data_IF_920497786871
#
_entry.id   IF_920497786871
#
_cell.length_a   1.000
_cell.length_b   1.000
_cell.length_c   1.000
_cell.angle_alpha   90.00
_cell.angle_beta   90.00
_cell.angle_gamma   90.00
#
_symmetry.space_group_name_H-M   'P 1'
#
loop_
_entity.id
_entity.type
_entity.pdbx_description
1 polymer ?
#
# COMPACT_ATOMS: atom_id res chain seq x y z
N UNK A 1 -3.56 40.09 35.51
CA UNK A 1 -3.26 38.43 35.31
C UNK A 1 -3.87 37.73 33.55
N UNK A 2 -4.71 38.98 32.77
CA UNK A 2 -5.14 39.07 31.54
C UNK A 2 -3.61 39.35 30.39
N UNK A 3 -2.54 39.82 30.85
CA UNK A 3 -1.05 39.83 30.41
C UNK A 3 -0.63 38.30 29.98
N UNK A 4 -0.65 37.43 30.80
CA UNK A 4 -0.20 36.37 30.43
C UNK A 4 -0.61 35.14 29.92
N UNK A 5 -2.10 35.15 29.57
CA UNK A 5 -2.23 34.30 28.66
C UNK A 5 -2.64 34.56 27.39
N UNK A 6 -2.19 35.82 26.86
CA UNK A 6 -1.86 36.24 25.88
C UNK A 6 -0.96 35.95 24.80
N UNK A 7 0.23 35.44 25.29
CA UNK A 7 1.13 34.97 24.64
C UNK A 7 1.17 33.61 24.64
N UNK A 8 0.90 32.45 25.01
CA UNK A 8 0.57 31.30 25.14
C UNK A 8 -0.59 30.79 24.10
N UNK A 9 -1.17 31.37 24.11
CA UNK A 9 -2.96 31.73 23.18
C UNK A 9 -2.18 31.53 21.64
N UNK A 10 -1.66 32.60 21.54
CA UNK A 10 -1.05 33.34 20.22
C UNK A 10 0.33 32.22 19.59
N UNK A 11 0.96 31.48 20.17
CA UNK A 11 1.94 30.12 19.96
C UNK A 11 0.72 29.02 18.99
N UNK A 12 -0.44 28.94 20.19
CA UNK A 12 -1.00 27.46 20.39
C UNK A 12 -1.85 27.98 18.43
N UNK A 13 -2.74 29.46 18.68
CA UNK A 13 -3.02 30.06 17.82
C UNK A 13 -2.42 29.72 16.56
N UNK A 14 -1.06 30.44 16.27
CA UNK A 14 -0.17 29.87 15.28
C UNK A 14 0.16 28.75 14.67
N UNK A 15 0.20 27.45 15.65
CA UNK A 15 -0.01 26.34 15.26
C UNK A 15 -0.93 25.60 14.51
N UNK A 16 -2.51 25.90 15.41
CA UNK A 16 -3.91 25.85 14.91
C UNK A 16 -3.90 26.49 13.54
N UNK A 17 -3.83 27.47 13.11
CA UNK A 17 -3.61 28.27 12.11
C UNK A 17 -3.10 27.91 11.06
N UNK A 18 -1.43 27.42 11.27
CA UNK A 18 -0.65 26.54 9.98
C UNK A 18 -1.19 25.41 9.76
N UNK A 19 -1.73 24.35 10.93
CA UNK A 19 -2.40 23.17 10.56
C UNK A 19 -3.22 23.52 9.47
N UNK A 20 -4.23 24.37 10.19
CA UNK A 20 -5.70 24.46 9.37
C UNK A 20 -5.49 24.76 7.84
N UNK A 21 -4.44 25.50 7.49
CA UNK A 21 -4.31 25.98 6.39
C UNK A 21 -3.42 24.79 5.37
N UNK A 22 -2.80 23.68 6.09
CA UNK A 22 -2.84 22.30 5.43
C UNK A 22 -3.61 21.50 5.24
N UNK A 23 -4.79 21.88 5.94
CA UNK A 23 -6.17 20.95 5.93
C UNK A 23 -6.02 19.95 7.21
N UNK A 24 -4.94 20.05 8.09
CA UNK A 24 -4.68 19.22 9.20
C UNK A 24 -5.09 19.72 10.36
N UNK A 25 -5.23 19.20 11.46
CA UNK A 25 -4.97 19.35 12.86
C UNK A 25 -3.76 19.66 13.54
N UNK A 26 -3.75 20.12 15.02
CA UNK A 26 -2.45 19.73 15.56
C UNK A 26 -2.17 18.58 15.82
N UNK A 27 -1.65 17.92 16.27
CA UNK A 27 -0.88 16.49 16.68
C UNK A 27 -1.97 16.02 18.39
N UNK A 28 -2.50 14.88 18.22
CA UNK A 28 -3.54 14.54 19.44
C UNK A 28 -3.35 13.01 19.53
N UNK A 29 -3.15 12.37 20.37
CA UNK A 29 -2.36 11.26 20.93
C UNK A 29 -3.56 10.39 21.40
N UNK A 30 -4.36 9.30 21.08
CA UNK A 30 -5.35 8.62 21.52
C UNK A 30 -4.81 7.16 22.35
N UNK A 31 -4.08 6.55 21.89
CA UNK A 31 -3.63 5.37 22.44
C UNK A 31 -1.64 5.62 22.34
N UNK A 32 -0.77 4.33 23.23
CA UNK A 32 0.19 4.18 22.92
C UNK A 32 0.80 3.33 21.46
N UNK A 33 -0.08 2.86 20.90
CA UNK A 33 0.44 2.64 19.60
C UNK A 33 0.65 3.91 18.85
N UNK A 34 -0.12 5.03 18.86
CA UNK A 34 -0.08 6.15 18.40
C UNK A 34 1.29 7.09 18.85
N UNK A 35 1.09 6.92 20.06
CA UNK A 35 2.49 7.64 20.92
C UNK A 35 3.97 7.00 20.03
N UNK A 36 3.61 5.52 20.12
CA UNK A 36 5.11 4.84 19.88
C UNK A 36 5.01 5.28 18.01
N UNK A 37 4.28 5.09 17.26
CA UNK A 37 4.17 5.50 15.75
C UNK A 37 5.03 7.05 15.73
N UNK A 38 4.55 8.03 16.70
CA UNK A 38 5.21 9.26 16.43
C UNK A 38 6.44 9.30 16.40
N UNK A 39 6.89 8.20 17.47
CA UNK A 39 8.70 8.49 18.48
C UNK A 39 9.06 7.43 16.93
N UNK A 40 8.50 6.39 16.78
CA UNK A 40 9.34 5.91 15.33
C UNK A 40 10.02 6.90 13.91
N UNK A 41 8.70 7.38 13.84
CA UNK A 41 8.44 8.15 13.06
C UNK A 41 9.47 9.54 12.34
N UNK A 42 9.06 10.15 13.98
CA UNK A 42 10.64 10.87 14.52
C UNK A 42 12.21 10.86 14.34
N UNK A 43 12.13 9.54 14.94
CA UNK A 43 13.39 9.19 14.86
C UNK A 43 13.94 8.84 13.48
N UNK A 44 13.29 8.24 12.87
CA UNK A 44 13.56 7.67 11.12
C UNK A 44 13.68 8.69 10.36
N UNK A 45 12.82 9.75 10.60
CA UNK A 45 12.57 10.83 9.28
C UNK A 45 13.06 12.20 9.82
N UNK A 46 13.02 12.45 10.98
CA UNK A 46 13.37 14.08 11.55
C UNK A 46 14.01 13.98 13.03
N UNK A 47 15.50 14.91 12.38
CA UNK A 47 16.45 15.43 13.82
C UNK A 47 15.75 16.14 14.09
N UNK A 48 14.83 16.49 14.93
CA UNK A 48 14.09 17.45 15.60
C UNK A 48 14.85 18.01 16.79
N UNK A 49 13.74 18.37 17.45
CA UNK A 49 14.44 18.95 18.89
C UNK A 49 13.87 17.63 19.51
N UNK A 50 14.24 17.75 21.09
CA UNK A 50 14.50 16.95 22.26
C UNK A 50 12.52 16.96 22.53
N UNK A 51 11.81 18.19 22.64
CA UNK A 51 10.76 18.84 22.64
C UNK A 51 10.10 18.63 21.64
N UNK A 52 8.70 18.28 21.64
CA UNK A 52 7.48 18.77 20.66
C UNK A 52 6.49 19.20 21.04
N UNK A 53 5.70 20.45 20.82
CA UNK A 53 4.41 20.66 21.39
C UNK A 53 3.42 20.02 20.64
N UNK A 54 2.71 19.59 21.62
CA UNK A 54 1.69 18.80 21.63
C UNK A 54 0.39 19.26 20.97
N UNK A 55 -0.73 19.43 20.23
CA UNK A 55 -2.00 20.07 20.28
C UNK A 55 -2.74 19.95 21.40
N UNK A 56 -2.54 20.23 22.53
CA UNK A 56 -3.15 20.12 23.86
C UNK A 56 -3.22 21.76 24.52
N UNK A 57 -4.12 21.88 25.55
CA UNK A 57 -3.77 22.99 26.58
C UNK A 57 -4.93 22.74 27.25
N UNK A 58 -4.92 23.61 28.68
CA UNK A 58 -5.27 23.48 29.89
C UNK A 58 -6.64 24.81 30.10
N UNK A 59 -7.79 24.19 30.06
CA UNK A 59 -8.93 24.46 30.17
C UNK A 59 -9.16 25.00 31.98
N UNK A 60 -9.08 26.60 31.85
CA UNK A 60 -9.32 26.68 33.09
C UNK A 60 -11.11 26.78 33.77
N UNK A 61 -11.74 26.91 32.70
CA UNK A 61 -13.21 26.67 33.52
C UNK A 61 -13.35 25.41 33.99
N UNK A 62 -13.55 24.37 32.73
CA UNK A 62 -13.21 23.13 33.66
C UNK A 62 -12.18 22.06 34.34
N UNK A 63 -10.68 23.26 34.50
CA UNK A 63 -9.98 22.74 35.03
C UNK A 63 -9.38 21.73 34.40
N UNK A 64 -9.15 21.17 33.24
CA UNK A 64 -8.63 20.27 32.42
C UNK A 64 -8.28 20.21 31.33
N UNK A 65 -7.35 19.38 30.78
CA UNK A 65 -6.36 19.07 29.81
C UNK A 65 -7.60 18.39 28.46
N UNK A 66 -7.57 19.29 27.70
CA UNK A 66 -7.80 19.25 26.33
C UNK A 66 -7.21 19.51 24.97
N UNK A 67 -7.73 18.15 23.79
CA UNK A 67 -7.06 18.43 22.68
C UNK A 67 -7.77 19.50 21.67
N UNK A 68 -7.18 19.69 20.81
CA UNK A 68 -7.59 21.54 19.76
C UNK A 68 -8.24 20.89 18.83
N UNK A 69 -8.37 19.65 18.58
CA UNK A 69 -9.09 18.73 17.36
C UNK A 69 -10.22 18.50 17.75
N UNK A 70 -10.51 18.79 19.67
CA UNK A 70 -11.87 18.36 19.98
C UNK A 70 -11.85 16.63 20.26
N UNK A 71 -11.11 16.13 20.09
CA UNK A 71 -11.44 14.87 20.69
C UNK A 71 -11.04 14.38 22.05
N UNK A 72 -11.36 13.58 22.51
CA UNK A 72 -11.60 13.01 24.14
C UNK A 72 -10.28 12.83 24.42
N UNK A 73 -9.77 13.12 25.54
CA UNK A 73 -8.58 12.23 25.99
C UNK A 73 -9.00 11.31 26.86
N UNK A 74 -8.22 10.27 26.02
CA UNK A 74 -8.31 9.09 26.66
C UNK A 74 -7.06 7.99 26.45
N UNK A 75 -6.11 8.51 26.49
CA UNK A 75 -4.52 8.39 26.76
C UNK A 75 -4.13 9.56 27.35
N UNK A 76 -3.13 9.35 27.89
CA UNK A 76 -1.88 10.01 28.46
C UNK A 76 -1.20 8.97 29.05
N UNK A 77 0.25 9.81 29.17
CA UNK A 77 1.98 9.08 29.42
C UNK A 77 2.30 10.07 29.83
N UNK A 78 2.22 11.37 30.45
CA UNK A 78 2.67 12.01 31.78
C UNK A 78 3.53 11.45 32.53
N UNK A 79 4.93 12.32 32.37
CA UNK A 79 6.18 12.08 33.07
C UNK A 79 6.15 12.74 34.64
N UNK A 80 6.63 12.02 35.26
CA UNK A 80 6.84 12.32 36.98
C UNK A 80 7.11 13.66 36.83
N UNK A 81 6.30 14.32 37.32
CA UNK A 81 6.77 15.54 37.61
C UNK A 81 6.68 15.74 39.13
N UNK A 82 7.41 16.59 39.47
CA UNK A 82 7.37 17.53 41.30
C UNK A 82 6.80 18.55 41.20
N UNK A 83 5.74 18.97 41.91
CA UNK A 83 5.16 20.09 41.70
C UNK A 83 3.80 20.44 42.01
N UNK A 84 3.21 21.54 42.49
CA UNK A 84 2.60 22.01 42.36
C UNK A 84 2.25 23.22 40.73
N UNK A 85 2.86 22.87 39.60
CA UNK A 85 2.65 24.14 38.66
C UNK A 85 1.91 24.79 38.53
N UNK A 86 2.06 26.23 38.53
CA UNK A 86 0.92 27.18 37.82
C UNK A 86 0.33 26.06 36.91
N UNK A 87 -0.39 25.72 36.30
CA UNK A 87 -0.89 25.44 35.10
C UNK A 87 -1.86 26.44 34.65
N UNK A 88 -1.59 27.55 34.93
CA UNK A 88 -2.06 28.92 34.11
C UNK A 88 -1.04 28.95 33.07
N UNK A 89 -1.09 29.19 31.55
CA UNK A 89 0.23 29.24 30.43
C UNK A 89 0.70 27.97 30.18
N UNK A 90 0.55 27.15 30.69
CA UNK A 90 1.31 25.85 30.17
C UNK A 90 0.33 25.20 28.72
N UNK A 91 1.49 25.12 28.33
CA UNK A 91 1.59 24.04 26.91
C UNK A 91 2.42 22.83 27.07
N UNK A 92 1.67 21.63 26.30
CA UNK A 92 2.70 20.19 26.64
C UNK A 92 2.94 19.83 25.60
N UNK A 93 4.29 19.01 25.93
CA UNK A 93 5.53 18.75 25.16
C UNK A 93 5.69 17.47 25.37
N UNK A 94 5.64 16.76 24.03
CA UNK A 94 6.52 15.40 23.81
C UNK A 94 7.52 15.28 24.22
N UNK A 95 8.15 14.47 24.94
CA UNK A 95 9.77 13.92 24.47
C UNK A 95 10.14 13.45 24.12
N UNK A 96 10.52 13.69 22.52
CA UNK A 96 11.18 12.37 21.36
C UNK A 96 11.67 11.05 22.11
N UNK A 97 12.51 11.31 23.16
CA UNK A 97 13.33 10.33 23.58
C UNK A 97 12.74 9.01 24.55
N UNK A 98 11.83 9.21 25.24
CA UNK A 98 10.96 8.86 26.08
C UNK A 98 10.27 8.24 25.62
N UNK A 99 9.56 9.36 25.01
CA UNK A 99 7.83 9.49 24.70
C UNK A 99 7.02 9.97 25.97
N UNK A 100 7.37 10.27 26.70
CA UNK A 100 6.65 11.16 27.55
C UNK A 100 6.48 12.44 27.45
N UNK A 101 5.19 12.70 28.41
CA UNK A 101 4.44 14.26 27.99
C UNK A 101 5.09 15.41 29.48
N UNK A 102 5.30 16.40 28.96
CA UNK A 102 5.46 17.91 29.89
C UNK A 102 4.84 18.49 29.88
N UNK A 103 4.50 19.23 31.23
CA UNK A 103 3.81 20.40 31.01
C UNK A 103 5.35 21.46 30.63
N UNK A 104 4.78 22.73 30.55
CA UNK A 104 5.51 23.62 30.64
C UNK A 104 5.40 24.89 29.77
N UNK A 105 6.12 25.98 29.99
CA UNK A 105 5.72 27.77 29.48
C UNK A 105 5.92 28.12 28.18
N UNK A 106 4.73 28.27 27.15
CA UNK A 106 4.48 28.14 26.24
C UNK A 106 5.66 29.27 25.40
N UNK A 107 6.19 29.79 25.97
CA UNK A 107 6.66 31.50 25.78
C UNK A 107 8.18 30.65 25.31
N UNK A 108 9.03 29.61 25.38
CA UNK A 108 9.76 28.98 25.36
C UNK A 108 10.52 29.15 24.30
N UNK A 109 11.41 29.77 23.51
CA UNK A 109 11.76 30.14 22.15
C UNK A 109 12.24 28.49 21.56
N UNK A 110 12.31 27.35 22.39
CA UNK A 110 12.47 26.16 21.31
C UNK A 110 11.03 25.21 20.77
N UNK A 111 10.20 25.70 20.71
CA UNK A 111 8.74 25.47 20.34
C UNK A 111 8.47 25.60 19.32
N UNK A 112 9.27 25.91 17.98
CA UNK A 112 9.06 26.51 16.73
C UNK A 112 8.78 25.26 15.82
N UNK A 113 8.97 23.96 16.60
CA UNK A 113 7.79 23.01 15.53
C UNK A 113 6.95 22.22 16.58
N UNK A 114 5.81 22.26 15.42
CA UNK A 114 4.24 21.27 15.95
C UNK A 114 4.07 20.34 14.90
N UNK A 115 4.16 19.07 15.45
CA UNK A 115 3.24 18.05 14.61
C UNK A 115 2.04 17.98 13.97
N UNK A 116 1.71 18.54 13.05
CA UNK A 116 0.21 18.27 12.12
C UNK A 116 -0.19 16.75 12.14
N UNK A 117 -1.27 16.58 12.43
CA UNK A 117 -2.47 15.53 11.95
C UNK A 117 -3.74 16.17 11.16
N UNK A 118 -3.43 14.54 9.63
CA UNK A 118 -4.56 15.11 9.06
C UNK A 118 -4.98 13.58 9.25
N UNK A 119 -6.60 13.67 9.04
CA UNK A 119 -7.41 12.79 8.64
C UNK A 119 -7.62 12.72 7.43
N UNK A 120 -6.71 11.85 6.76
CA UNK A 120 -7.18 11.44 5.82
C UNK A 120 -8.82 10.73 5.05
N UNK A 121 -9.82 11.09 4.80
CA UNK A 121 -10.53 10.10 4.28
C UNK A 121 -10.36 9.17 3.34
N UNK A 122 -10.24 7.90 4.26
CA UNK A 122 -10.05 6.96 3.07
C UNK A 122 -11.48 6.85 2.36
N UNK A 123 -11.65 7.42 1.16
CA UNK A 123 -12.30 6.77 0.09
C UNK A 123 -11.74 5.96 -0.54
N UNK A 124 -12.18 4.61 0.06
CA UNK A 124 -12.05 3.54 -0.85
C UNK A 124 -12.51 3.19 -1.99
N UNK A 125 -11.94 3.69 -3.18
CA UNK A 125 -12.41 4.29 -4.40
C UNK A 125 -12.26 3.73 -5.48
N UNK A 126 -10.43 3.53 -5.55
CA UNK A 126 -9.81 3.22 -6.85
C UNK A 126 -9.25 1.32 -6.63
N UNK A 127 -10.28 0.75 -5.93
CA UNK A 127 -10.06 -1.04 -5.88
C UNK A 127 -10.86 -1.57 -5.84
N UNK A 128 -12.40 -1.17 -6.14
CA UNK A 128 -13.02 -2.09 -6.03
C UNK A 128 -13.74 -2.00 -8.10
N UNK A 129 -13.36 -0.90 -8.55
CA UNK A 129 -14.41 -0.77 -9.79
C UNK A 129 -13.78 -1.46 -11.33
N UNK A 130 -12.55 -0.49 -11.08
CA UNK A 130 -11.47 -0.94 -12.29
C UNK A 130 -10.83 -2.20 -12.28
N UNK A 131 -10.86 -2.56 -11.08
CA UNK A 131 -10.48 -4.39 -10.97
C UNK A 131 -10.87 -5.31 -11.12
N UNK A 132 -12.13 -5.18 -11.45
CA UNK A 132 -13.46 -6.03 -11.89
C UNK A 132 -13.84 -5.87 -13.38
N UNK A 133 -13.42 -4.57 -13.94
CA UNK A 133 -13.61 -4.46 -15.30
C UNK A 133 -12.16 -4.60 -16.04
N UNK A 134 -11.09 -5.11 -15.35
CA UNK A 134 -9.96 -5.31 -16.22
C UNK A 134 -9.54 -6.76 -15.98
N UNK A 135 -10.16 -7.38 -15.14
CA UNK A 135 -10.65 -9.05 -14.82
C UNK A 135 -11.25 -9.47 -15.56
N UNK A 136 -12.48 -8.99 -16.16
CA UNK A 136 -13.30 -8.64 -16.97
C UNK A 136 -12.87 -9.09 -18.31
N UNK A 137 -12.03 -8.12 -18.68
CA UNK A 137 -11.50 -7.93 -20.03
C UNK A 137 -10.61 -8.88 -20.36
N UNK A 138 -9.71 -9.19 -19.43
CA UNK A 138 -8.70 -9.73 -19.46
C UNK A 138 -9.24 -11.43 -19.68
N UNK A 139 -9.79 -11.92 -18.62
CA UNK A 139 -10.90 -13.51 -18.76
C UNK A 139 -11.92 -13.24 -20.33
N UNK A 140 -12.07 -12.48 -21.29
CA UNK A 140 -12.61 -12.61 -22.36
C UNK A 140 -12.20 -12.36 -23.56
N UNK A 141 -10.80 -11.78 -23.42
CA UNK A 141 -9.28 -12.16 -24.28
C UNK A 141 -8.93 -13.14 -24.19
N UNK A 142 -8.80 -13.96 -23.32
CA UNK A 142 -8.27 -15.12 -22.72
C UNK A 142 -9.03 -16.39 -23.31
N UNK A 143 -10.40 -16.18 -23.47
CA UNK A 143 -11.48 -17.06 -23.71
C UNK A 143 -11.17 -16.88 -25.29
N UNK A 144 -11.46 -15.72 -25.85
CA UNK A 144 -11.15 -15.68 -27.45
C UNK A 144 -10.22 -15.92 -28.06
N UNK A 145 -9.18 -15.92 -27.75
CA UNK A 145 -7.86 -16.54 -28.17
C UNK A 145 -7.65 -18.04 -27.89
N UNK A 146 -8.05 -18.48 -26.78
CA UNK A 146 -8.21 -19.98 -27.15
C UNK A 146 -9.47 -20.87 -28.04
N UNK A 147 -10.47 -19.70 -28.55
CA UNK A 147 -11.57 -20.14 -29.01
C UNK A 147 -11.09 -20.16 -30.81
N UNK A 148 -10.56 -19.03 -31.31
CA UNK A 148 -9.58 -18.78 -32.41
C UNK A 148 -8.60 -19.87 -32.82
N UNK A 149 -8.07 -20.16 -31.62
CA UNK A 149 -6.56 -21.38 -31.69
C UNK A 149 -7.02 -22.84 -32.00
N UNK A 150 -8.68 -22.97 -31.19
CA UNK A 150 -8.95 -24.30 -31.34
C UNK A 150 -9.74 -24.47 -33.24
N UNK A 151 -10.48 -23.30 -33.52
CA UNK A 151 -10.67 -23.21 -34.83
C UNK A 151 -9.66 -23.13 -35.96
N UNK A 152 -8.68 -22.28 -35.75
CA UNK A 152 -7.57 -22.43 -37.03
C UNK A 152 -6.95 -23.73 -36.69
N UNK A 153 -6.63 -24.32 -35.64
CA UNK A 153 -6.51 -26.29 -35.59
C UNK A 153 -7.41 -27.05 -36.06
N UNK A 154 -8.68 -26.63 -35.87
CA UNK A 154 -9.84 -27.76 -36.89
C UNK A 154 -9.46 -27.61 -38.10
N UNK A 155 -9.73 -26.24 -38.47
CA UNK A 155 -9.61 -25.77 -40.14
C UNK A 155 -8.12 -26.66 -40.80
N UNK A 156 -6.89 -26.43 -40.36
CA UNK A 156 -5.57 -26.72 -40.35
C UNK A 156 -5.73 -28.24 -40.92
N UNK A 157 -6.23 -28.47 -39.80
CA UNK A 157 -6.45 -30.52 -39.45
C UNK A 157 -7.44 -31.05 -40.83
N UNK A 158 -8.42 -30.18 -40.91
CA UNK A 158 -9.29 -30.53 -42.36
C UNK A 158 -9.17 -30.00 -43.52
N UNK A 159 -8.08 -29.37 -43.45
CA UNK A 159 -7.08 -28.91 -44.79
C UNK A 159 -6.30 -30.16 -44.89
N UNK A 160 -5.30 -30.62 -44.04
CA UNK A 160 -4.89 -31.91 -44.27
C UNK A 160 -5.57 -32.91 -44.91
N UNK A 161 -6.37 -32.64 -44.44
CA UNK A 161 -7.65 -34.35 -44.50
C UNK A 161 -7.52 -33.95 -46.11
N UNK A 162 -8.52 -32.87 -46.38
CA UNK A 162 -8.97 -32.91 -48.08
C UNK A 162 -7.84 -32.86 -49.06
N UNK A 163 -6.70 -32.78 -48.56
CA UNK A 163 -5.27 -32.96 -49.63
C UNK A 163 -5.04 -35.03 -49.92
N UNK A 164 -6.07 -35.44 -49.63
CA UNK A 164 -5.75 -36.99 -49.46
C UNK A 164 -7.12 -37.86 -50.22
N UNK A 165 -8.33 -37.39 -50.96
CA UNK A 165 -9.12 -38.23 -51.45
C UNK A 165 -9.50 -37.69 -53.14
N UNK A 166 -8.54 -38.34 -53.66
CA UNK A 166 -9.36 -38.58 -55.13
C UNK A 166 -9.27 -39.64 -55.60
N UNK A 167 -9.91 -40.36 -56.01
CA UNK A 167 -10.67 -41.93 -55.87
C UNK A 167 -10.47 -42.38 -57.13
N UNK A 168 -9.62 -43.36 -57.61
CA UNK A 168 -10.05 -44.18 -59.00
C UNK A 168 -10.98 -44.65 -59.74
N UNK A 169 -10.72 -44.33 -60.85
CA UNK A 169 -11.01 -45.25 -62.19
C UNK A 169 -10.53 -45.25 -63.23
N UNK A 170 -10.24 -47.02 -63.69
CA UNK A 170 -9.79 -47.74 -64.75
C UNK A 170 -8.75 -47.42 -66.20
N UNK A 171 -8.18 -47.96 -66.46
CA UNK A 171 -7.10 -48.27 -67.09
C UNK A 171 -7.63 -48.29 -68.49
N UNK A 172 -6.47 -47.99 -70.21
CA UNK A 172 -6.16 -49.39 -70.92
C UNK A 172 -5.11 -49.51 -70.70
N UNK A 173 -4.43 -50.36 -71.18
CA UNK A 173 -3.27 -51.15 -71.10
C UNK A 173 -2.01 -50.74 -72.07
N UNK A 174 -0.95 -51.24 -71.10
CA UNK A 174 0.04 -51.19 -72.47
C UNK A 174 1.46 -51.71 -71.43
N UNK A 175 2.69 -51.76 -71.41
CA UNK A 175 3.13 -53.48 -71.40
C UNK A 175 4.79 -53.25 -70.77
N UNK A 176 5.10 -54.15 -69.92
CA UNK A 176 6.69 -54.74 -70.00
C UNK A 176 7.21 -53.87 -69.12
N UNK A 177 7.56 -54.61 -67.78
CA UNK A 177 8.87 -55.15 -67.47
C UNK A 177 9.20 -54.49 -66.36
N UNK A 178 10.30 -54.57 -65.40
CA UNK A 178 10.65 -55.78 -64.61
C UNK A 178 10.78 -55.83 -62.99
N UNK A 179 10.46 -57.02 -62.41
CA UNK A 179 11.16 -57.08 -61.03
C UNK A 179 10.62 -56.03 -59.69
N UNK A 180 10.11 -56.81 -58.76
CA UNK A 180 10.63 -57.02 -57.80
C UNK A 180 9.77 -58.01 -56.86
N UNK A 181 9.64 -59.32 -56.76
CA UNK A 181 8.82 -60.18 -55.99
C UNK A 181 10.00 -60.83 -54.47
N UNK A 182 9.21 -60.73 -53.39
CA UNK A 182 9.67 -61.34 -52.48
C UNK A 182 10.80 -60.58 -51.43
N UNK A 183 10.90 -60.63 -50.19
CA UNK A 183 10.06 -61.52 -49.19
C UNK A 183 10.87 -61.22 -47.82
N UNK A 184 10.22 -60.91 -46.53
CA UNK A 184 10.41 -60.95 -45.54
C UNK A 184 11.40 -60.72 -44.25
N UNK A 185 10.82 -59.90 -43.62
CA UNK A 185 11.82 -59.52 -42.57
C UNK A 185 12.49 -60.92 -41.58
N UNK A 186 13.88 -60.66 -41.17
CA UNK A 186 14.39 -61.47 -40.32
C UNK A 186 15.17 -60.55 -39.70
N UNK A 187 15.05 -60.35 -38.02
CA UNK A 187 15.87 -59.43 -37.46
C UNK A 187 17.25 -60.49 -37.31
N UNK A 188 18.51 -59.72 -36.89
CA UNK A 188 19.28 -60.01 -35.79
C UNK A 188 21.05 -59.27 -35.66
N UNK A 189 21.18 -59.11 -34.58
CA UNK A 189 22.64 -58.37 -34.36
C UNK A 189 23.79 -59.45 -34.89
N UNK A 190 24.90 -58.20 -35.28
CA UNK A 190 25.71 -58.67 -35.83
C UNK A 190 26.84 -59.07 -34.21
N UNK A 191 26.98 -60.62 -34.49
CA UNK A 191 28.34 -60.44 -33.48
C UNK A 191 29.23 -61.35 -34.78
N UNK A 192 30.37 -61.27 -35.44
CA UNK A 192 31.82 -61.44 -35.08
C UNK A 192 32.26 -62.70 -36.17
N UNK A 193 32.61 -62.45 -37.45
CA UNK A 193 34.01 -63.04 -38.28
C UNK A 193 34.24 -64.41 -37.85
N UNK A 194 34.88 -65.16 -38.67
CA UNK A 194 36.38 -65.24 -40.04
C UNK A 194 36.04 -66.10 -40.91
N UNK A 195 36.82 -65.90 -42.58
CA UNK A 195 37.71 -64.88 -42.52
C UNK A 195 37.91 -64.61 -44.15
#
# INVERSE_FOLDING_TARGET
MLRAVLPSLLLLLLGLVAAAVAGADMISIHNEEENAFILDTLKKQWKGPDDILLGMFFDTDDESFKWFDKSNMTFDKWADQDGEEDLVDTCTFLHTTTGEWKKGNCEVTSVQVTLCKAAIPYKKKYLSDNHILISALVTASIVFLTVLGAIVWFLYKRNLAYGFTTIFSTAPRSPYNDDCVLVIAEENEHAVQFD
#
